data_IF_817518714473
#
_entry.id   IF_817518714473
#
_cell.length_a   1.000
_cell.length_b   1.000
_cell.length_c   1.000
_cell.angle_alpha   90.00
_cell.angle_beta   90.00
_cell.angle_gamma   90.00
#
_symmetry.space_group_name_H-M   'P 1'
#
loop_
_entity.id
_entity.type
_entity.pdbx_description
1 polymer ?
#
# COMPACT_ATOMS: atom_id res chain seq x y z
N UNK A 1 25.75 -33.09 27.24
CA UNK A 1 25.61 -32.35 26.66
C UNK A 1 24.83 -31.08 26.16
N UNK A 2 25.49 -30.08 26.22
CA UNK A 2 25.25 -28.64 26.84
C UNK A 2 24.66 -28.04 25.42
N UNK A 3 22.81 -27.78 25.42
CA UNK A 3 22.29 -27.10 24.06
C UNK A 3 22.54 -25.69 24.44
N UNK A 4 23.43 -25.38 23.72
CA UNK A 4 23.66 -23.68 23.10
C UNK A 4 21.89 -23.24 22.50
N UNK A 5 21.56 -22.42 23.47
CA UNK A 5 20.52 -21.36 23.03
C UNK A 5 21.27 -20.23 22.15
N UNK A 6 21.05 -20.38 20.83
CA UNK A 6 21.72 -19.32 20.13
C UNK A 6 19.95 -18.24 20.47
N UNK A 7 20.12 -17.68 21.08
CA UNK A 7 19.74 -16.23 20.94
C UNK A 7 19.72 -15.04 19.70
N UNK A 8 18.84 -15.31 18.98
CA UNK A 8 18.88 -14.27 17.92
C UNK A 8 18.39 -13.19 18.43
N UNK A 9 19.18 -12.13 19.38
CA UNK A 9 18.94 -10.98 19.15
C UNK A 9 18.12 -10.13 18.30
N UNK A 10 16.77 -10.43 18.15
CA UNK A 10 15.87 -9.81 17.29
C UNK A 10 15.59 -8.23 17.50
N UNK A 11 16.71 -7.38 16.24
CA UNK A 11 17.03 -5.96 15.80
C UNK A 11 15.90 -5.31 16.42
N UNK A 12 15.36 -4.40 17.05
CA UNK A 12 14.37 -4.08 17.27
C UNK A 12 14.46 -2.90 16.33
N UNK A 13 14.25 -2.86 15.37
CA UNK A 13 14.00 -1.86 14.29
C UNK A 13 12.89 -0.83 15.26
N UNK A 14 13.45 0.34 14.80
CA UNK A 14 12.67 1.87 15.81
C UNK A 14 11.30 1.69 14.96
N UNK A 15 10.10 2.04 15.53
CA UNK A 15 9.12 2.01 14.84
C UNK A 15 9.08 2.57 13.84
N UNK A 16 9.27 3.56 13.67
CA UNK A 16 9.60 4.09 12.40
C UNK A 16 10.43 4.42 11.37
N UNK A 17 11.25 3.26 11.45
CA UNK A 17 12.82 3.32 10.66
C UNK A 17 12.14 2.14 9.74
N UNK A 18 12.59 2.80 8.22
CA UNK A 18 12.58 2.09 6.77
C UNK A 18 13.78 1.60 6.66
N UNK A 19 13.78 -0.06 6.64
CA UNK A 19 14.91 -0.70 5.88
C UNK A 19 15.53 0.08 4.85
N UNK A 20 14.03 0.03 3.67
CA UNK A 20 14.29 0.74 2.54
C UNK A 20 15.40 1.84 1.81
N UNK A 21 14.59 2.64 2.93
CA UNK A 21 15.01 4.31 2.62
C UNK A 21 16.32 4.71 3.88
N UNK A 22 16.64 3.55 4.46
CA UNK A 22 17.11 3.63 5.73
C UNK A 22 17.35 4.67 6.90
N UNK A 23 15.92 5.21 6.60
CA UNK A 23 15.34 6.69 7.70
C UNK A 23 14.64 6.52 8.53
N UNK A 24 14.34 7.35 9.24
CA UNK A 24 12.76 7.43 10.02
C UNK A 24 11.76 8.04 9.03
N UNK A 25 10.84 7.49 8.66
CA UNK A 25 10.03 8.06 7.23
C UNK A 25 8.32 7.80 8.06
N UNK A 26 8.05 9.03 7.82
CA UNK A 26 6.08 8.97 7.84
C UNK A 26 5.16 8.51 6.37
N UNK A 27 4.63 7.64 6.55
CA UNK A 27 3.74 7.69 5.17
C UNK A 27 2.34 8.37 5.29
N UNK A 28 2.11 8.85 4.12
CA UNK A 28 0.51 10.16 3.98
C UNK A 28 0.01 9.34 2.87
N UNK A 29 -0.89 8.92 3.24
CA UNK A 29 -2.13 8.34 2.18
C UNK A 29 -3.79 9.71 1.97
N UNK A 30 -3.69 10.04 0.70
CA UNK A 30 -4.56 10.62 0.45
C UNK A 30 -5.59 9.96 -0.66
N UNK A 31 -6.78 10.10 -0.32
CA UNK A 31 -8.26 9.74 -0.56
C UNK A 31 -8.86 11.02 -1.84
N UNK A 32 -8.58 11.24 -2.60
CA UNK A 32 -8.96 12.00 -3.80
C UNK A 32 -9.91 12.11 -4.58
N UNK A 33 -10.71 12.60 -4.86
CA UNK A 33 -12.14 12.62 -5.58
C UNK A 33 -11.58 13.12 -7.82
N UNK A 34 -12.18 11.94 -8.38
CA UNK A 34 -11.36 12.20 -9.53
C UNK A 34 -11.38 12.79 -10.37
N UNK A 35 -12.68 13.23 -10.44
CA UNK A 35 -13.45 14.41 -11.21
C UNK A 35 -12.88 15.89 -10.56
N UNK A 36 -13.46 16.18 -9.58
CA UNK A 36 -13.04 17.15 -8.95
C UNK A 36 -12.02 17.73 -8.29
N UNK A 37 -11.11 16.81 -8.17
CA UNK A 37 -9.97 17.03 -7.50
C UNK A 37 -9.46 17.22 -6.08
N UNK A 38 -10.99 17.09 -5.55
CA UNK A 38 -11.07 17.55 -4.17
C UNK A 38 -10.72 16.14 -3.13
N UNK A 39 -9.16 16.89 -2.15
CA UNK A 39 -8.62 15.92 -1.06
C UNK A 39 -10.26 15.38 -0.14
N UNK A 40 -10.51 14.02 -0.57
CA UNK A 40 -11.65 13.68 0.39
C UNK A 40 -10.95 13.47 2.18
N UNK A 41 -9.85 12.49 2.18
CA UNK A 41 -9.07 12.19 3.11
C UNK A 41 -7.45 12.40 2.92
N UNK A 42 -7.10 12.49 4.29
CA UNK A 42 -5.46 12.58 4.86
C UNK A 42 -5.41 11.29 5.73
N UNK A 43 -4.66 10.63 5.75
CA UNK A 43 -4.54 9.20 6.62
C UNK A 43 -2.95 9.14 7.34
N UNK A 44 -2.40 9.50 8.19
CA UNK A 44 -0.51 9.19 8.05
C UNK A 44 -0.51 8.62 9.15
N UNK A 45 0.43 7.44 8.64
CA UNK A 45 1.51 6.46 9.31
C UNK A 45 2.66 6.51 9.68
N UNK A 46 3.07 5.85 10.65
CA UNK A 46 4.66 5.27 10.58
C UNK A 46 4.91 4.59 9.58
N UNK A 47 6.36 5.07 9.03
CA UNK A 47 6.50 4.46 7.54
C UNK A 47 6.31 2.69 7.34
N UNK A 48 7.09 2.20 8.86
CA UNK A 48 6.49 0.46 8.73
C UNK A 48 5.22 -0.04 8.56
N UNK A 49 4.17 0.89 8.36
CA UNK A 49 2.60 0.38 7.97
C UNK A 49 2.60 0.03 6.51
N UNK A 50 2.16 -0.88 6.27
CA UNK A 50 1.63 -1.13 4.81
C UNK A 50 0.69 -0.51 4.23
N UNK A 51 0.91 0.61 2.66
CA UNK A 51 -0.11 1.08 2.70
C UNK A 51 -1.66 0.84 2.78
N UNK A 52 -1.84 -1.31 2.04
CA UNK A 52 -3.14 -1.32 1.86
C UNK A 52 -3.68 -1.76 3.47
N UNK A 53 -2.46 -1.95 4.51
CA UNK A 53 -2.50 -1.59 6.31
C UNK A 53 -3.16 -0.15 6.39
N UNK A 54 -2.92 0.60 6.21
CA UNK A 54 -3.43 2.22 6.32
C UNK A 54 -4.94 2.21 5.65
N UNK A 55 -4.95 1.96 3.71
CA UNK A 55 -6.67 1.95 3.82
C UNK A 55 -7.26 1.96 4.85
N UNK A 56 -7.35 0.10 4.97
CA UNK A 56 -7.96 -0.56 5.79
C UNK A 56 -9.09 -0.14 7.00
N UNK A 57 -7.55 0.93 7.70
CA UNK A 57 -8.40 1.17 9.12
C UNK A 57 -8.98 3.00 8.19
N UNK A 58 -9.40 2.99 7.68
CA UNK A 58 -9.81 4.62 7.19
C UNK A 58 -10.52 3.76 5.80
N UNK A 59 -11.37 2.71 6.13
CA UNK A 59 -12.47 2.48 5.17
C UNK A 59 -13.80 3.21 5.36
N UNK A 60 -14.18 3.27 6.46
CA UNK A 60 -15.32 4.14 6.83
C UNK A 60 -15.53 5.26 6.10
N UNK A 61 -14.31 6.24 5.72
CA UNK A 61 -14.61 7.06 4.76
C UNK A 61 -14.82 7.24 3.39
N UNK A 62 -15.20 6.12 2.55
CA UNK A 62 -15.12 5.55 1.80
C UNK A 62 -16.33 4.79 1.49
N UNK A 63 -17.43 5.21 0.99
CA UNK A 63 -18.66 4.47 0.71
C UNK A 63 -18.11 3.23 0.10
N UNK A 64 -19.11 2.08 0.45
CA UNK A 64 -19.03 0.66 -0.06
C UNK A 64 -19.01 0.67 -1.46
N UNK A 65 -20.06 1.42 -1.75
CA UNK A 65 -20.40 1.02 -3.86
C UNK A 65 -19.41 1.94 -4.38
N UNK A 66 -18.14 2.63 -3.98
CA UNK A 66 -17.36 3.62 -4.61
C UNK A 66 -15.93 2.69 -5.64
N UNK A 67 -16.37 3.41 -6.53
CA UNK A 67 -15.01 3.07 -8.01
C UNK A 67 -13.84 3.44 -7.32
N UNK A 68 -12.72 2.50 -6.79
CA UNK A 68 -11.59 2.50 -6.62
C UNK A 68 -10.79 2.99 -7.43
N UNK A 69 -9.60 3.88 -7.45
CA UNK A 69 -8.52 3.74 -8.46
C UNK A 69 -7.23 4.13 -7.59
N UNK A 70 -6.28 2.52 -7.60
CA UNK A 70 -5.51 2.52 -6.49
C UNK A 70 -4.14 2.18 -7.22
N UNK A 71 -2.66 2.35 -6.44
CA UNK A 71 -1.50 2.19 -6.85
C UNK A 71 -1.58 -0.07 -6.70
N UNK A 72 -0.52 -0.14 -7.38
CA UNK A 72 -0.40 -2.12 -7.27
C UNK A 72 -0.16 -2.31 -5.61
N UNK A 73 -0.04 -1.90 -4.88
CA UNK A 73 0.40 -1.64 -3.76
C UNK A 73 -1.00 -2.10 -2.62
N UNK A 74 -1.92 -2.31 -3.54
CA UNK A 74 -3.56 -2.49 -3.27
C UNK A 74 -3.48 -3.48 -3.50
N UNK A 75 -2.78 -4.65 -4.09
CA UNK A 75 -3.32 -5.64 -4.37
C UNK A 75 -4.18 -6.47 -3.35
N UNK A 76 -5.62 -6.90 -3.54
CA UNK A 76 -6.47 -7.81 -2.85
C UNK A 76 -7.82 -6.69 -2.63
N UNK A 77 -7.40 -5.26 -3.40
CA UNK A 77 -8.38 -4.37 -3.03
C UNK A 77 -9.68 -5.35 -3.23
N UNK A 78 -9.98 -5.81 -4.66
CA UNK A 78 -11.42 -6.27 -5.19
C UNK A 78 -12.31 -7.00 -4.00
N UNK A 79 -11.46 -7.38 -2.75
CA UNK A 79 -12.19 -8.40 -1.89
C UNK A 79 -12.85 -7.36 -0.80
N UNK A 80 -12.77 -5.72 -1.08
CA UNK A 80 -13.24 -4.80 0.04
C UNK A 80 -13.90 -3.82 -1.10
N UNK A 81 -13.52 -3.52 -2.64
CA UNK A 81 -14.44 -2.71 -3.56
C UNK A 81 -14.27 -3.72 -4.47
N UNK A 82 -15.01 -4.39 -4.95
CA UNK A 82 -15.51 -5.06 -6.46
C UNK A 82 -15.16 -4.10 -7.65
N UNK A 83 -15.51 -3.06 -7.30
CA UNK A 83 -15.48 -1.83 -8.28
C UNK A 83 -14.26 -1.15 -8.05
N UNK A 84 -13.09 -1.86 -8.39
CA UNK A 84 -11.66 -1.06 -8.26
C UNK A 84 -10.71 -1.56 -9.81
N UNK A 85 -10.00 -0.53 -10.00
CA UNK A 85 -9.22 -0.60 -10.90
C UNK A 85 -7.47 -0.11 -9.94
N UNK A 86 -6.48 -1.87 -10.86
CA UNK A 86 -5.15 -1.41 -10.60
C UNK A 86 -4.26 -1.45 -11.69
N UNK A 87 -3.71 -0.98 -11.63
CA UNK A 87 -2.68 -0.61 -12.80
C UNK A 87 -2.10 -1.60 -13.29
N UNK A 88 -2.13 -2.28 -14.44
CA UNK A 88 -1.37 -3.74 -14.97
C UNK A 88 -0.03 -3.99 -14.98
N UNK A 89 0.76 -5.02 -14.77
CA UNK A 89 2.13 -4.91 -14.49
C UNK A 89 2.51 -6.23 -15.80
N UNK A 90 3.81 -6.26 -16.58
CA UNK A 90 4.30 -6.97 -17.13
C UNK A 90 4.56 -7.80 -16.35
N UNK A 91 4.56 -9.25 -16.92
CA UNK A 91 5.57 -10.30 -16.20
C UNK A 91 6.95 -9.97 -16.52
N UNK A 92 7.91 -10.67 -15.21
CA UNK A 92 9.28 -10.44 -15.72
C UNK A 92 9.55 -11.08 -16.81
N UNK A 93 10.82 -10.24 -17.85
CA UNK A 93 11.25 -10.31 -19.24
C UNK A 93 10.03 -10.42 -19.75
N UNK A 94 8.91 -10.04 -19.72
CA UNK A 94 7.62 -9.68 -20.74
C UNK A 94 7.17 -8.45 -20.99
N UNK A 95 7.10 -7.99 -22.55
CA UNK A 95 6.47 -6.59 -22.25
C UNK A 95 4.95 -6.12 -21.89
N UNK A 96 4.84 -4.93 -21.25
CA UNK A 96 3.75 -4.78 -21.06
C UNK A 96 2.83 -4.20 -22.27
N UNK A 97 1.48 -5.07 -22.83
CA UNK A 97 0.66 -4.78 -24.02
C UNK A 97 0.82 -3.40 -24.31
N UNK A 98 1.22 -3.23 -25.43
CA UNK A 98 0.80 -1.57 -25.81
C UNK A 98 -0.82 -0.66 -25.06
N UNK A 99 -1.73 -1.50 -25.17
CA UNK A 99 -3.06 -1.01 -25.02
C UNK A 99 -3.01 -1.16 -23.24
N UNK A 100 -2.57 -1.91 -22.68
CA UNK A 100 -2.55 -1.70 -21.22
C UNK A 100 -1.85 -0.53 -20.55
N UNK A 101 -0.75 0.23 -21.35
CA UNK A 101 0.14 1.46 -20.84
C UNK A 101 -1.04 2.28 -20.97
N UNK A 102 -1.67 2.47 -21.95
CA UNK A 102 -3.22 3.95 -22.04
C UNK A 102 -3.50 3.92 -20.95
N UNK A 103 -3.85 2.66 -20.21
CA UNK A 103 -4.87 2.58 -18.96
C UNK A 103 -3.76 2.55 -17.74
N UNK A 104 -2.85 2.59 -18.16
CA UNK A 104 -1.79 3.19 -16.42
C UNK A 104 -1.31 4.60 -16.36
#
# INVERSE_FOLDING_TARGET
MRLKFQFKDLKKQKKSYSGKKKAHTFKVQAIIHSKTQQILSLCMSKGAVHDFELFKRNLHLIPTNSFILADKGYQGIYALYSDSLLPSKAKKYCKLDPVLKTYN
#
